data_IF_122809813451
#
_entry.id   IF_122809813451
#
_cell.length_a   1.000
_cell.length_b   1.000
_cell.length_c   1.000
_cell.angle_alpha   90.00
_cell.angle_beta   90.00
_cell.angle_gamma   90.00
#
_symmetry.space_group_name_H-M   'P 1'
#
loop_
_entity.id
_entity.type
_entity.pdbx_description
1 polymer ?
#
# COMPACT_ATOMS: atom_id res chain seq x y z
N UNK A 1 17.74 -5.68 -20.38
CA UNK A 1 17.55 -4.10 -19.39
C UNK A 1 17.10 -4.18 -18.32
N UNK A 2 18.11 -3.20 -17.34
CA UNK A 2 18.40 -3.44 -15.92
C UNK A 2 17.40 -2.49 -15.33
N UNK A 3 15.80 -3.24 -14.84
CA UNK A 3 15.15 -3.01 -13.79
C UNK A 3 15.45 -2.88 -11.95
N UNK A 4 15.26 -1.84 -11.56
CA UNK A 4 15.03 -1.98 -10.19
C UNK A 4 13.46 -2.16 -9.38
N UNK A 5 13.59 -2.24 -8.59
CA UNK A 5 12.21 -2.61 -7.71
C UNK A 5 12.07 -2.42 -6.05
N UNK A 6 11.92 -1.59 -5.63
CA UNK A 6 11.39 -0.75 -4.03
C UNK A 6 10.86 -1.60 -3.35
N UNK A 7 10.97 -2.21 -2.71
CA UNK A 7 10.12 -3.34 -2.13
C UNK A 7 10.43 -3.64 -0.54
N UNK A 8 8.91 -3.81 -0.03
CA UNK A 8 9.71 -4.21 1.53
C UNK A 8 8.48 -5.01 1.79
N UNK A 9 7.14 -4.36 2.80
CA UNK A 9 6.10 -5.33 3.13
C UNK A 9 4.68 -5.79 2.46
N UNK A 10 5.10 -5.22 1.04
CA UNK A 10 3.81 -5.82 0.06
C UNK A 10 4.37 -7.10 -0.57
N UNK A 11 5.41 -7.39 -0.92
CA UNK A 11 5.93 -8.41 -1.88
C UNK A 11 6.92 -9.40 -0.89
N UNK A 12 6.95 -10.57 -0.75
CA UNK A 12 8.55 -11.22 -0.87
C UNK A 12 9.24 -11.12 -1.87
N UNK A 13 10.79 -10.37 -1.39
CA UNK A 13 11.90 -10.12 -2.70
C UNK A 13 11.59 -11.49 -3.66
N UNK A 14 11.48 -12.66 -3.48
CA UNK A 14 11.63 -14.12 -4.15
C UNK A 14 10.13 -13.82 -5.59
N UNK A 15 9.43 -13.07 -4.90
CA UNK A 15 8.22 -12.76 -5.81
C UNK A 15 8.35 -11.79 -7.11
N UNK A 16 9.58 -10.81 -6.47
CA UNK A 16 9.96 -10.04 -8.01
C UNK A 16 10.72 -10.50 -8.80
N UNK A 17 10.94 -10.82 -10.01
CA UNK A 17 11.70 -11.37 -10.74
C UNK A 17 12.73 -10.08 -11.65
N UNK A 18 13.16 -9.11 -10.63
CA UNK A 18 14.07 -8.27 -10.83
C UNK A 18 15.20 -7.54 -9.85
N UNK A 19 15.81 -6.65 -10.03
CA UNK A 19 16.67 -6.60 -8.70
C UNK A 19 16.17 -5.48 -7.94
N UNK A 20 16.05 -6.67 -6.75
CA UNK A 20 15.52 -5.98 -5.72
C UNK A 20 15.47 -5.10 -4.66
N UNK A 21 15.35 -4.03 -4.07
CA UNK A 21 15.75 -2.98 -3.21
C UNK A 21 15.29 -2.85 -1.52
N UNK A 22 15.66 -2.36 -0.89
CA UNK A 22 14.86 -2.26 0.61
C UNK A 22 13.66 -1.05 0.01
N UNK A 23 12.87 -0.77 0.73
CA UNK A 23 11.72 0.16 1.04
C UNK A 23 12.49 1.52 0.27
N UNK A 24 11.89 2.28 -0.47
CA UNK A 24 12.65 3.45 -0.90
C UNK A 24 12.55 4.25 0.08
N UNK A 25 13.82 5.15 0.67
CA UNK A 25 13.96 6.38 1.08
C UNK A 25 14.37 7.46 0.77
N UNK A 26 14.81 8.43 1.18
CA UNK A 26 15.21 9.59 0.77
C UNK A 26 16.51 9.17 -0.15
N UNK A 27 16.76 9.59 -1.65
CA UNK A 27 18.18 9.35 -1.79
C UNK A 27 18.19 8.29 -2.97
N UNK A 28 17.30 7.24 -2.25
CA UNK A 28 17.52 5.90 -3.08
C UNK A 28 16.89 5.97 -4.41
N UNK A 29 16.44 6.63 -5.11
CA UNK A 29 15.71 6.54 -6.23
C UNK A 29 16.97 7.72 -7.16
N UNK A 30 16.96 8.33 -6.72
CA UNK A 30 18.43 9.20 -6.84
C UNK A 30 19.77 8.53 -7.42
N UNK A 31 19.98 8.20 -6.13
CA UNK A 31 21.03 6.70 -6.44
C UNK A 31 20.96 5.80 -7.34
N UNK A 32 19.54 5.09 -7.48
CA UNK A 32 19.31 4.54 -8.54
C UNK A 32 19.38 4.74 -10.17
N UNK A 33 19.39 6.24 -10.49
CA UNK A 33 19.18 6.88 -11.11
C UNK A 33 20.78 7.44 -11.95
N UNK A 34 21.61 7.31 -11.30
CA UNK A 34 22.64 7.31 -11.36
C UNK A 34 23.88 5.93 -11.97
N UNK A 35 22.67 4.59 -12.04
CA UNK A 35 23.62 3.44 -12.49
C UNK A 35 22.83 3.27 -14.07
N UNK A 36 23.21 2.27 -14.58
CA UNK A 36 22.63 2.15 -15.89
C UNK A 36 21.68 1.07 -16.27
N UNK A 37 20.50 1.99 -15.60
CA UNK A 37 18.96 1.71 -15.25
C UNK A 37 18.08 2.16 -16.42
N UNK A 38 17.32 1.24 -17.35
CA UNK A 38 15.94 1.63 -17.92
C UNK A 38 14.50 2.01 -17.17
N UNK A 39 14.64 1.28 -16.18
CA UNK A 39 13.11 1.35 -15.37
C UNK A 39 13.50 1.17 -13.97
N UNK A 40 12.42 2.18 -13.06
CA UNK A 40 12.51 1.95 -11.67
C UNK A 40 11.00 1.94 -11.18
N UNK A 41 10.76 1.13 -10.96
CA UNK A 41 9.46 0.63 -9.75
C UNK A 41 9.78 1.01 -8.21
N UNK A 42 8.59 1.34 -7.78
CA UNK A 42 8.61 1.77 -6.71
C UNK A 42 7.09 1.18 -6.08
N UNK A 43 7.25 0.32 -5.31
CA UNK A 43 6.12 -0.41 -4.49
C UNK A 43 5.89 -0.04 -3.04
N UNK A 44 6.77 -0.07 -1.75
CA UNK A 44 7.10 -0.06 -0.89
C UNK A 44 8.61 1.72 -0.61
N UNK A 45 7.97 2.49 0.06
CA UNK A 45 8.89 3.04 0.85
C UNK A 45 8.39 3.73 1.97
N UNK A 46 9.52 4.29 2.78
CA UNK A 46 9.53 4.96 4.32
C UNK A 46 8.58 5.44 4.69
N UNK A 47 7.69 5.61 5.72
CA UNK A 47 6.42 6.34 6.28
C UNK A 47 7.00 7.06 7.66
N UNK A 48 7.58 7.84 8.09
CA UNK A 48 7.55 8.73 9.15
C UNK A 48 8.58 8.33 9.73
N UNK A 49 8.86 7.32 10.23
CA UNK A 49 10.87 6.73 10.57
C UNK A 49 11.65 6.97 10.06
N UNK A 50 11.55 7.50 8.48
CA UNK A 50 12.65 7.93 7.75
C UNK A 50 11.97 9.09 6.76
N UNK A 51 13.12 9.78 6.58
CA UNK A 51 12.18 10.66 5.15
C UNK A 51 12.10 9.54 4.00
N UNK A 52 10.69 9.95 3.41
CA UNK A 52 10.11 9.55 2.33
C UNK A 52 11.12 9.42 0.78
N UNK A 53 10.95 9.25 0.13
CA UNK A 53 11.17 9.09 -1.25
C UNK A 53 10.78 10.35 -1.74
N UNK A 54 11.70 11.25 -2.00
CA UNK A 54 11.21 12.99 -2.52
C UNK A 54 11.04 12.86 -3.99
N UNK A 55 9.89 13.43 -4.20
CA UNK A 55 9.07 13.83 -5.31
C UNK A 55 10.48 14.44 -6.66
N UNK A 56 11.14 15.21 -6.30
CA UNK A 56 12.69 15.66 -6.74
C UNK A 56 13.31 14.92 -7.40
N UNK A 57 13.64 13.73 -6.70
CA UNK A 57 14.60 12.31 -7.14
C UNK A 57 13.85 11.34 -8.48
N UNK A 58 12.59 11.64 -8.20
CA UNK A 58 11.94 10.91 -9.26
C UNK A 58 11.90 12.10 -10.45
N UNK A 59 11.73 13.05 -10.58
CA UNK A 59 11.78 13.97 -11.36
C UNK A 59 12.99 14.17 -11.84
N UNK A 60 13.92 13.73 -11.15
CA UNK A 60 15.41 13.64 -12.01
C UNK A 60 15.55 12.34 -12.65
N UNK A 61 15.03 11.37 -12.54
CA UNK A 61 14.79 9.80 -13.08
C UNK A 61 14.11 10.02 -14.24
N UNK A 62 12.94 10.65 -14.30
CA UNK A 62 12.08 10.86 -15.27
C UNK A 62 12.91 11.90 -16.30
N UNK A 63 13.57 12.63 -16.27
CA UNK A 63 14.33 13.61 -16.94
C UNK A 63 15.43 13.03 -17.53
N UNK A 64 16.07 12.22 -17.50
CA UNK A 64 17.04 11.14 -17.47
C UNK A 64 16.44 10.05 -18.14
N UNK A 65 14.91 9.94 -18.98
CA UNK A 65 14.63 9.16 -19.56
C UNK A 65 14.45 7.84 -18.82
N UNK A 66 14.36 7.64 -17.48
CA UNK A 66 14.13 6.54 -16.93
C UNK A 66 12.73 6.63 -16.51
N UNK A 67 12.17 5.12 -17.11
CA UNK A 67 10.52 4.80 -16.63
C UNK A 67 10.40 4.77 -15.26
N UNK A 68 9.57 5.50 -14.74
CA UNK A 68 9.43 5.74 -13.27
C UNK A 68 8.25 5.21 -12.85
N UNK A 69 7.98 3.75 -12.60
CA UNK A 69 6.36 3.00 -12.35
C UNK A 69 6.12 3.22 -10.49
N UNK A 70 5.01 3.42 -10.51
CA UNK A 70 4.58 3.26 -8.99
C UNK A 70 3.22 2.26 -8.41
N UNK A 71 3.44 1.38 -7.92
CA UNK A 71 2.26 0.92 -7.25
C UNK A 71 1.59 0.66 -5.86
N UNK A 72 0.44 0.26 -5.44
CA UNK A 72 0.76 -0.47 -4.12
C UNK A 72 0.89 0.40 -2.98
N UNK A 73 1.97 1.01 -2.77
CA UNK A 73 1.82 1.39 -1.18
C UNK A 73 2.21 3.13 -1.38
N UNK A 74 3.67 3.35 -1.25
CA UNK A 74 4.09 4.72 -1.26
C UNK A 74 4.07 4.86 -2.67
N UNK A 75 4.61 4.01 -3.69
CA UNK A 75 4.72 3.88 -4.94
C UNK A 75 3.54 4.76 -5.63
N UNK A 76 2.21 4.05 -5.02
CA UNK A 76 1.06 4.24 -5.62
C UNK A 76 0.96 5.89 -5.76
N UNK A 77 1.54 6.93 -3.97
CA UNK A 77 0.79 7.77 -3.60
C UNK A 77 1.78 8.74 -4.83
N UNK A 78 3.37 8.13 -5.25
CA UNK A 78 4.06 9.31 -5.55
C UNK A 78 3.58 9.14 -7.10
N UNK A 79 2.89 8.14 -7.94
CA UNK A 79 2.22 8.34 -9.17
C UNK A 79 1.32 9.03 -8.97
N UNK A 80 0.62 9.16 -8.16
CA UNK A 80 -1.14 10.04 -7.83
C UNK A 80 -0.80 11.54 -8.46
N UNK A 81 0.98 11.76 -7.39
CA UNK A 81 1.47 12.70 -7.39
C UNK A 81 1.73 13.42 -8.66
N UNK A 82 2.66 12.62 -9.40
CA UNK A 82 3.74 12.90 -10.54
C UNK A 82 3.28 11.93 -12.10
N UNK A 83 2.03 11.67 -12.06
CA UNK A 83 1.89 11.46 -13.02
C UNK A 83 1.50 12.51 -14.33
N UNK A 84 1.32 13.55 -14.03
CA UNK A 84 1.49 14.62 -15.06
C UNK A 84 2.68 14.90 -15.45
N UNK A 85 3.57 14.48 -14.65
CA UNK A 85 5.60 14.51 -15.19
C UNK A 85 5.72 13.37 -15.54
N UNK A 86 4.84 12.64 -15.84
CA UNK A 86 5.51 11.22 -16.69
C UNK A 86 5.33 10.08 -15.95
N UNK A 87 5.44 9.81 -14.59
CA UNK A 87 5.40 8.83 -13.38
C UNK A 87 3.85 7.88 -13.99
N UNK A 88 4.60 6.42 -13.82
CA UNK A 88 3.38 5.96 -14.26
C UNK A 88 2.84 5.24 -13.24
N UNK A 89 1.83 5.18 -13.00
CA UNK A 89 1.05 4.68 -11.50
C UNK A 89 0.03 3.17 -12.15
N UNK A 90 0.20 2.62 -11.77
CA UNK A 90 -0.41 1.35 -11.65
C UNK A 90 -1.51 0.71 -10.47
N UNK A 91 -2.46 -0.50 -11.05
CA UNK A 91 -3.39 -0.54 -9.61
C UNK A 91 -4.71 0.21 -9.43
N UNK A 92 -5.55 -0.49 -8.41
CA UNK A 92 -6.65 0.12 -8.48
C UNK A 92 -6.49 1.34 -7.03
N UNK A 93 -5.36 0.84 -6.22
CA UNK A 93 -4.94 2.06 -5.56
C UNK A 93 -4.65 3.24 -5.99
N UNK A 94 -3.47 3.09 -6.92
CA UNK A 94 -3.18 4.14 -7.99
C UNK A 94 -4.64 4.87 -7.83
N UNK A 95 -5.35 4.21 -8.85
CA UNK A 95 -6.92 4.70 -9.28
C UNK A 95 -7.32 5.55 -8.46
N UNK A 96 -7.37 4.92 -7.50
CA UNK A 96 -8.23 5.21 -6.29
C UNK A 96 -7.75 6.84 -5.50
N UNK A 97 -6.13 7.10 -5.69
CA UNK A 97 -5.86 7.95 -5.19
C UNK A 97 -6.05 9.09 -6.23
N UNK A 98 -5.73 9.20 -7.28
CA UNK A 98 -5.51 10.01 -8.56
C UNK A 98 -7.02 10.22 -8.94
N UNK A 99 -7.79 9.75 -8.71
CA UNK A 99 -9.23 10.09 -8.93
C UNK A 99 -9.76 10.90 -7.53
N UNK A 100 -8.60 10.72 -6.38
CA UNK A 100 -9.39 12.01 -5.32
C UNK A 100 -10.33 11.02 -4.04
N UNK A 101 -10.61 9.26 -4.57
CA UNK A 101 -11.13 9.07 -3.56
C UNK A 101 -10.69 8.09 -2.51
N UNK A 102 -8.95 8.06 -2.75
CA UNK A 102 -8.57 7.95 -1.71
C UNK A 102 -7.42 9.72 -1.11
N UNK A 103 -7.90 9.75 -0.40
CA UNK A 103 -7.16 11.31 0.14
C UNK A 103 -6.06 11.29 1.34
N UNK A 104 -5.90 10.59 2.03
CA UNK A 104 -5.21 10.28 3.16
C UNK A 104 -3.64 9.47 2.80
N UNK A 105 -2.79 9.72 3.16
CA UNK A 105 -1.16 9.53 3.16
C UNK A 105 -1.25 7.45 3.57
N UNK A 106 -1.82 7.64 5.07
CA UNK A 106 -1.81 6.66 6.22
C UNK A 106 -2.75 5.50 5.26
N UNK A 107 -3.53 6.10 4.24
CA UNK A 107 -4.47 4.73 4.00
C UNK A 107 -3.54 3.43 3.15
N UNK A 108 -2.12 3.96 2.94
CA UNK A 108 -1.52 2.65 2.32
C UNK A 108 -0.51 2.55 3.57
N UNK A 109 -0.34 3.03 4.56
CA UNK A 109 0.79 2.83 5.69
C UNK A 109 0.44 1.64 6.24
N UNK A 110 1.50 0.93 7.11
CA UNK A 110 1.97 -0.37 7.43
C UNK A 110 2.94 0.01 8.70
N UNK A 111 2.83 -0.73 10.10
CA UNK A 111 4.07 -0.69 10.46
C UNK A 111 4.41 -2.20 10.34
N UNK A 112 5.83 -2.38 10.26
CA UNK A 112 6.35 -3.44 9.53
C UNK A 112 7.81 -3.56 10.51
N UNK A 113 8.36 -4.75 10.83
CA UNK A 113 9.69 -5.43 11.07
C UNK A 113 10.49 -4.64 10.14
N UNK A 114 12.05 -4.81 10.89
CA UNK A 114 13.40 -4.06 9.94
C UNK A 114 13.44 -5.25 9.08
N UNK A 115 14.55 -4.63 8.10
CA UNK A 115 14.92 -5.43 6.55
C UNK A 115 15.60 -7.21 7.25
N UNK A 116 16.40 -7.01 8.20
CA UNK A 116 16.99 -8.37 8.52
C UNK A 116 15.73 -9.68 8.89
N UNK A 117 14.51 -9.52 8.94
CA UNK A 117 13.66 -10.08 9.43
C UNK A 117 12.24 -10.21 7.87
N UNK A 118 13.19 -9.44 6.45
CA UNK A 118 11.96 -9.41 5.39
C UNK A 118 11.42 -8.60 5.87
N UNK A 119 10.94 -7.44 6.61
CA UNK A 119 9.88 -6.25 6.11
C UNK A 119 8.94 -6.66 6.37
N UNK A 120 8.37 -8.18 7.14
CA UNK A 120 7.25 -8.37 7.47
C UNK A 120 5.93 -7.57 8.22
N UNK A 121 4.94 -7.44 7.72
CA UNK A 121 4.05 -6.53 7.83
C UNK A 121 3.39 -6.52 9.46
N UNK A 122 3.56 -5.72 10.39
CA UNK A 122 2.90 -6.11 11.23
C UNK A 122 1.68 -5.21 11.91
N UNK A 123 1.40 -4.59 10.90
CA UNK A 123 0.10 -3.87 11.30
C UNK A 123 -0.56 -4.15 9.82
N UNK A 124 -2.08 -3.66 9.52
CA UNK A 124 -2.90 -3.82 8.16
C UNK A 124 -3.32 -2.41 7.87
N UNK A 125 -2.71 -2.39 6.46
CA UNK A 125 -2.76 -0.82 5.57
C UNK A 125 -4.54 -0.58 5.42
N UNK A 126 -4.77 0.25 5.68
CA UNK A 126 -6.21 0.82 5.79
C UNK A 126 -6.97 0.46 4.21
N UNK A 127 -6.58 0.51 3.16
CA UNK A 127 -6.99 -0.04 1.87
C UNK A 127 -6.97 -1.50 1.76
N UNK A 128 -6.21 -2.22 2.46
CA UNK A 128 -6.70 -3.63 2.88
C UNK A 128 -7.79 -3.79 3.07
N UNK A 129 -8.36 -3.60 4.44
CA UNK A 129 -9.24 -3.03 5.59
C UNK A 129 -10.45 -2.97 4.33
N UNK A 130 -10.52 -1.87 3.91
CA UNK A 130 -11.40 -1.59 2.73
C UNK A 130 -11.70 -2.07 1.86
N UNK A 131 -11.10 -2.72 0.62
CA UNK A 131 -11.09 -3.57 -0.17
C UNK A 131 -11.67 -5.09 0.20
N UNK A 132 -10.88 -5.53 1.44
CA UNK A 132 -11.74 -6.52 2.07
C UNK A 132 -13.11 -6.18 2.47
N UNK A 133 -13.39 -5.01 3.58
CA UNK A 133 -15.09 -5.22 3.82
C UNK A 133 -15.53 -4.97 2.31
N UNK A 134 -15.41 -4.43 1.55
CA UNK A 134 -16.09 -4.42 0.07
C UNK A 134 -16.27 -5.10 -0.55
N UNK A 135 -15.26 -6.30 -0.68
CA UNK A 135 -15.40 -8.09 -1.08
C UNK A 135 -16.16 -8.63 -0.40
N UNK A 136 -16.22 -8.44 1.08
CA UNK A 136 -16.55 -9.33 2.03
C UNK A 136 -18.63 -8.74 1.66
N UNK A 137 -19.19 -7.10 1.64
CA UNK A 137 -20.12 -7.13 1.89
C UNK A 137 -20.80 -7.31 -0.15
N UNK A 138 -20.05 -7.32 -1.25
CA UNK A 138 -20.65 -7.77 -2.50
C UNK A 138 -20.56 -9.52 -2.45
N UNK A 139 -20.04 -10.22 -1.63
CA UNK A 139 -19.89 -11.54 -1.29
C UNK A 139 -21.52 -11.84 -0.50
N UNK A 140 -22.26 -11.12 0.34
CA UNK A 140 -22.76 -11.05 0.78
C UNK A 140 -22.77 -12.03 2.57
N UNK A 141 -21.56 -11.62 3.19
CA UNK A 141 -21.00 -11.98 3.93
C UNK A 141 -21.67 -10.98 5.53
N UNK A 142 -21.71 -9.76 4.67
CA UNK A 142 -21.88 -8.56 5.56
C UNK A 142 -22.74 -7.57 5.02
N UNK A 143 -23.32 -7.30 5.66
CA UNK A 143 -24.13 -5.86 5.14
C UNK A 143 -23.66 -4.64 4.63
N UNK A 144 -23.85 -3.70 3.37
CA UNK A 144 -23.77 -2.46 3.21
C UNK A 144 -23.46 -1.45 4.53
N UNK A 145 -24.06 -1.59 5.80
CA UNK A 145 -24.28 -0.87 6.59
C UNK A 145 -23.41 -1.36 7.21
N UNK A 146 -22.90 -2.40 7.60
CA UNK A 146 -21.97 -2.90 8.59
C UNK A 146 -20.34 -2.74 7.56
N UNK A 147 -20.65 -3.18 6.60
CA UNK A 147 -18.84 -1.92 6.16
C UNK A 147 -19.13 -0.97 6.30
N UNK A 148 -19.76 -0.18 5.86
CA UNK A 148 -19.73 1.22 6.37
C UNK A 148 -19.87 1.43 7.58
N UNK A 149 -20.01 1.01 8.66
CA UNK A 149 -19.88 1.14 10.01
C UNK A 149 -18.25 1.01 10.28
N UNK A 150 -17.87 -0.28 9.86
CA UNK A 150 -16.76 -1.07 10.06
C UNK A 150 -15.35 0.11 8.76
N UNK A 151 -15.51 0.75 8.00
CA UNK A 151 -15.06 1.41 7.18
C UNK A 151 -14.36 2.54 8.57
N UNK A 152 -15.30 2.99 8.74
CA UNK A 152 -15.53 4.50 10.16
C UNK A 152 -14.73 4.20 11.19
N UNK A 153 -14.84 2.57 11.68
CA UNK A 153 -13.90 2.33 13.16
C UNK A 153 -12.49 1.44 12.40
N UNK A 154 -12.11 1.17 11.34
CA UNK A 154 -10.98 0.66 10.65
C UNK A 154 -9.86 2.68 10.86
N UNK A 155 -10.84 3.84 10.57
CA UNK A 155 -10.21 4.87 10.38
C UNK A 155 -9.09 5.68 11.72
N UNK A 156 -10.49 5.31 12.38
CA UNK A 156 -9.98 5.77 13.59
C UNK A 156 -8.54 5.75 14.25
N UNK A 157 -7.93 4.27 14.33
CA UNK A 157 -6.42 4.16 14.83
C UNK A 157 -5.60 4.35 14.46
N UNK A 158 -4.55 4.89 14.58
CA UNK A 158 -3.31 4.81 14.39
C UNK A 158 -2.62 4.15 13.40
N UNK A 159 -2.50 4.26 12.04
CA UNK A 159 -2.13 2.87 11.49
C UNK A 159 -1.22 1.67 11.55
N UNK A 160 -0.46 2.20 12.56
CA UNK A 160 0.60 1.66 13.54
C UNK A 160 -0.06 0.09 14.18
N UNK A 161 -1.70 0.86 14.71
CA UNK A 161 -2.22 -0.43 15.54
C UNK A 161 -3.51 -0.87 14.55
N UNK A 162 -3.31 -0.65 13.45
CA UNK A 162 -4.46 -1.29 12.34
C UNK A 162 -4.45 -2.66 12.37
N UNK A 163 -5.25 -3.56 12.77
CA UNK A 163 -5.11 -5.18 12.06
C UNK A 163 -6.98 -5.65 12.34
N UNK A 164 -7.22 -6.65 11.59
CA UNK A 164 -8.45 -7.49 11.41
C UNK A 164 -9.09 -7.70 12.53
N UNK A 165 -7.97 -7.77 13.87
CA UNK A 165 -8.38 -8.73 15.14
C UNK A 165 -9.07 -7.35 15.74
N UNK A 166 -8.12 -5.95 15.37
CA UNK A 166 -9.07 -5.24 16.58
C UNK A 166 -9.98 -4.48 15.68
N UNK A 167 -10.34 -4.56 14.69
CA UNK A 167 -11.25 -3.88 13.97
C UNK A 167 -12.76 -4.77 14.37
N UNK A 168 -12.39 -6.14 13.96
CA UNK A 168 -13.53 -7.25 14.89
C UNK A 168 -13.70 -6.96 15.94
N UNK A 169 -13.13 -6.82 17.41
CA UNK A 169 -12.84 -6.04 18.80
C UNK A 169 -13.74 -5.07 18.86
N UNK A 170 -14.08 -3.84 17.76
CA UNK A 170 -13.55 -2.33 17.89
C UNK A 170 -15.55 -2.63 17.09
N UNK A 171 -15.62 -3.31 16.42
CA UNK A 171 -17.01 -3.95 15.54
C UNK A 171 -18.02 -4.45 16.99
N UNK A 172 -17.32 -5.40 17.76
CA UNK A 172 -18.11 -6.01 18.72
C UNK A 172 -18.47 -4.50 19.67
N UNK A 173 -17.80 -3.85 19.99
CA UNK A 173 -17.39 -2.90 20.53
C UNK A 173 -19.13 -1.70 20.40
N UNK A 174 -19.00 -1.65 18.69
CA UNK A 174 -20.28 -0.47 18.67
C UNK A 174 -21.69 -1.65 18.45
N UNK A 175 -21.87 -2.54 18.50
CA UNK A 175 -22.62 -3.30 18.74
C UNK A 175 -23.19 -4.04 17.12
N UNK A 176 -22.09 -4.07 16.77
CA UNK A 176 -22.13 -4.99 14.92
C UNK A 176 -22.63 -6.21 15.16
N UNK A 177 -23.54 -6.95 14.54
CA UNK A 177 -24.24 -8.09 14.55
C UNK A 177 -23.16 -8.95 14.91
N UNK A 178 -23.15 -9.62 15.38
CA UNK A 178 -22.22 -10.82 16.26
C UNK A 178 -21.92 -12.12 14.98
N UNK A 179 -23.14 -12.54 14.37
CA UNK A 179 -23.21 -12.92 13.19
C UNK A 179 -22.51 -12.51 12.11
N UNK A 180 -22.55 -11.85 12.14
CA UNK A 180 -21.53 -10.94 10.65
C UNK A 180 -20.00 -10.50 11.13
N UNK A 181 -19.79 -10.51 12.62
CA UNK A 181 -18.24 -10.65 12.39
C UNK A 181 -17.90 -11.94 12.34
N UNK A 182 -18.81 -12.69 13.35
CA UNK A 182 -18.15 -14.23 12.71
C UNK A 182 -18.09 -14.38 11.48
N UNK A 183 -18.59 -14.29 10.76
CA UNK A 183 -18.67 -14.38 9.15
C UNK A 183 -17.66 -14.10 8.84
N UNK A 184 -17.43 -12.51 9.01
CA UNK A 184 -16.41 -12.09 8.63
C UNK A 184 -15.00 -12.27 9.07
N UNK A 185 -14.84 -12.83 10.27
CA UNK A 185 -13.39 -13.70 11.11
C UNK A 185 -13.09 -14.40 9.61
N UNK A 186 -14.11 -15.54 9.34
CA UNK A 186 -13.59 -16.76 8.72
C UNK A 186 -13.51 -16.32 7.57
N UNK A 187 -13.51 -15.17 6.57
CA UNK A 187 -13.67 -14.55 5.74
C UNK A 187 -12.28 -14.51 5.06
N UNK A 188 -11.58 -14.77 3.86
CA UNK A 188 -10.18 -14.73 3.53
C UNK A 188 -10.04 -13.08 2.96
N UNK A 189 -9.20 -12.78 4.03
CA UNK A 189 -8.84 -11.33 3.33
C UNK A 189 -8.00 -10.82 2.17
N UNK A 190 -8.50 -10.41 1.10
CA UNK A 190 -7.57 -9.80 -0.30
C UNK A 190 -6.71 -8.83 0.52
N UNK A 191 -5.55 -9.08 0.09
CA UNK A 191 -4.51 -8.38 -0.05
C UNK A 191 -4.42 -7.36 -1.26
N UNK A 192 -4.51 -6.19 -1.39
CA UNK A 192 -5.10 -5.15 -2.12
C UNK A 192 -3.33 -4.30 -2.83
N UNK A 193 -2.84 -4.35 -1.85
CA UNK A 193 -1.32 -4.14 -2.10
C UNK A 193 -0.83 -5.21 -2.74
N UNK A 194 -0.90 -6.09 -2.21
CA UNK A 194 0.02 -7.22 -2.97
C UNK A 194 -1.07 -7.84 -4.40
N UNK A 195 -1.90 -7.13 -5.03
CA UNK A 195 -2.65 -7.65 -5.97
C UNK A 195 -2.28 -6.41 -6.56
N UNK A 196 -1.72 -5.51 -6.50
CA UNK A 196 -1.61 -4.28 -7.57
C UNK A 196 0.17 -4.38 -7.23
N UNK A 197 0.84 -5.10 -6.69
CA UNK A 197 1.89 -5.07 -7.17
C UNK A 197 2.37 -6.00 -7.64
N UNK A 198 1.79 -7.24 -8.14
CA UNK A 198 1.91 -8.25 -8.97
C UNK A 198 2.27 -7.79 -10.38
#
# INVERSE_FOLDING_TARGET
MKTIVFVGPTLRAREVPFEVRPPAGVGDVLRASRERVQRIAIIDGYFERMAAVWHKEILVALEKGIAVWGAASMGALRAAELAPFGMIGVGAIYQALSRGVLTSDDEVAVAHLPGEVGYRAISDALVNLRWGLAAAARKGVITARTRDALIELARLPFYRERSWARLLADGRAAGVPSRQLAALAAWPKPDQKAADAR
#
